data_IF_185136891332
#
_entry.id   IF_185136891332
#
_cell.length_a   1.000
_cell.length_b   1.000
_cell.length_c   1.000
_cell.angle_alpha   90.00
_cell.angle_beta   90.00
_cell.angle_gamma   90.00
#
_symmetry.space_group_name_H-M   'P 1'
#
loop_
_entity.id
_entity.type
_entity.pdbx_description
1 polymer ?
#
# COMPACT_ATOMS: atom_id res chain seq x y z
N UNK A 1 -6.12 32.66 27.62
CA UNK A 1 -6.83 31.59 28.39
C UNK A 1 -7.41 31.12 27.19
N UNK A 2 -6.87 29.51 27.07
CA UNK A 2 -7.02 28.61 25.58
C UNK A 2 -8.18 27.74 26.10
N UNK A 3 -9.37 27.80 25.68
CA UNK A 3 -10.31 26.60 26.01
C UNK A 3 -9.91 25.69 25.48
N UNK A 4 -9.79 24.19 26.47
CA UNK A 4 -10.12 22.74 26.31
C UNK A 4 -10.83 22.44 25.26
N UNK A 5 -10.58 21.79 24.35
CA UNK A 5 -10.90 21.12 23.06
C UNK A 5 -11.54 19.41 24.01
N UNK A 6 -13.38 19.32 23.13
CA UNK A 6 -13.69 18.56 22.88
C UNK A 6 -12.81 17.03 22.98
N UNK A 7 -12.18 16.69 24.25
CA UNK A 7 -12.33 15.06 23.77
C UNK A 7 -13.09 14.17 23.34
N UNK A 8 -13.39 13.58 22.21
CA UNK A 8 -14.37 12.75 22.03
C UNK A 8 -14.69 11.95 22.71
N UNK A 9 -15.41 11.87 24.00
CA UNK A 9 -16.61 11.19 25.31
C UNK A 9 -16.29 9.85 24.36
N UNK A 10 -16.56 8.85 24.72
CA UNK A 10 -17.08 7.57 24.05
C UNK A 10 -18.05 7.75 24.94
N UNK A 11 -19.49 8.12 23.98
CA UNK A 11 -20.77 7.70 24.50
C UNK A 11 -21.93 6.81 24.77
N UNK A 12 -21.79 6.15 26.23
CA UNK A 12 -21.99 5.17 26.51
C UNK A 12 -23.51 4.63 25.72
N UNK A 13 -23.30 3.62 25.29
CA UNK A 13 -24.34 2.24 24.78
C UNK A 13 -23.33 1.66 24.20
N UNK A 14 -23.10 0.29 25.11
CA UNK A 14 -22.28 -0.71 24.70
C UNK A 14 -21.38 -0.83 23.15
N UNK A 15 -21.00 0.21 22.83
CA UNK A 15 -19.84 -0.47 21.59
C UNK A 15 -19.29 -1.68 21.57
N UNK A 16 -19.71 -2.48 20.86
CA UNK A 16 -18.85 -3.90 21.26
C UNK A 16 -17.56 -3.69 21.06
N UNK A 17 -16.64 -3.97 22.12
CA UNK A 17 -15.16 -4.17 21.99
C UNK A 17 -14.89 -4.21 20.77
N UNK A 18 -13.67 -3.57 20.13
CA UNK A 18 -13.23 -4.29 18.73
C UNK A 18 -12.27 -5.94 19.53
N UNK A 19 -12.75 -6.65 18.30
CA UNK A 19 -12.07 -8.27 18.75
C UNK A 19 -11.13 -8.03 17.44
N UNK A 20 -10.04 -9.02 17.55
CA UNK A 20 -8.50 -9.15 16.76
C UNK A 20 -9.23 -9.73 15.69
N UNK A 21 -10.12 -10.66 15.81
CA UNK A 21 -10.34 -11.56 14.60
C UNK A 21 -11.63 -11.28 13.26
N UNK A 22 -11.97 -9.84 13.71
CA UNK A 22 -12.88 -9.38 12.86
C UNK A 22 -12.00 -8.97 11.85
N UNK A 23 -10.69 -8.98 11.56
CA UNK A 23 -10.19 -9.15 10.54
C UNK A 23 -9.39 -9.89 10.37
N UNK A 24 -8.93 -10.74 8.87
CA UNK A 24 -7.75 -11.31 8.50
C UNK A 24 -6.97 -10.75 7.61
N UNK A 25 -5.50 -11.35 7.90
CA UNK A 25 -5.08 -11.97 9.15
C UNK A 25 -5.45 -11.04 10.32
N UNK A 26 -5.66 -12.32 11.43
CA UNK A 26 -5.82 -11.37 12.79
C UNK A 26 -4.91 -10.46 13.02
N UNK A 27 -5.83 -8.99 13.43
CA UNK A 27 -5.09 -7.85 14.12
C UNK A 27 -4.14 -7.87 14.91
N UNK A 28 -2.88 -7.20 15.60
CA UNK A 28 -2.11 -7.15 16.30
C UNK A 28 -2.42 -6.75 17.57
N UNK A 29 -3.38 -5.71 17.33
CA UNK A 29 -3.93 -5.08 18.02
C UNK A 29 -5.64 -4.01 17.60
N UNK A 30 -6.73 -3.77 18.62
CA UNK A 30 -7.47 -2.82 18.01
C UNK A 30 -7.93 -1.74 18.78
N UNK A 31 -8.53 -1.05 18.67
CA UNK A 31 -9.28 0.25 19.39
C UNK A 31 -10.28 0.69 17.94
N UNK A 32 -11.49 0.70 18.61
CA UNK A 32 -12.77 0.60 17.87
C UNK A 32 -14.18 0.90 18.22
N UNK A 33 -15.03 1.05 17.37
CA UNK A 33 -16.50 1.61 17.17
C UNK A 33 -17.09 3.15 17.94
N UNK A 34 -16.25 3.40 17.79
CA UNK A 34 -15.93 5.04 17.69
C UNK A 34 -17.23 5.72 17.06
N UNK A 35 -18.51 6.45 17.95
CA UNK A 35 -19.29 7.14 16.92
C UNK A 35 -19.00 7.26 15.94
N UNK A 36 -19.53 7.67 15.03
CA UNK A 36 -19.70 8.12 13.64
C UNK A 36 -18.62 7.51 12.86
N UNK A 37 -18.46 8.80 11.55
CA UNK A 37 -17.85 8.29 10.43
C UNK A 37 -16.33 9.06 10.56
N UNK A 38 -15.60 8.37 11.40
CA UNK A 38 -14.27 9.53 11.63
C UNK A 38 -13.35 9.88 10.37
N UNK A 39 -14.14 8.72 9.38
CA UNK A 39 -12.85 8.80 8.10
C UNK A 39 -13.10 10.01 7.39
N UNK A 40 -13.90 10.93 7.65
CA UNK A 40 -14.31 12.14 6.56
C UNK A 40 -12.99 13.54 6.47
N UNK A 41 -12.17 13.47 7.26
CA UNK A 41 -11.25 13.94 7.21
C UNK A 41 -11.44 15.21 8.43
N UNK A 42 -12.58 15.28 8.92
CA UNK A 42 -13.14 16.63 9.83
C UNK A 42 -13.41 15.90 11.28
N UNK A 43 -12.67 14.42 11.23
CA UNK A 43 -12.63 14.46 12.62
C UNK A 43 -11.29 13.65 13.23
N UNK A 44 -10.32 14.25 12.33
CA UNK A 44 -8.70 14.03 13.40
C UNK A 44 -8.73 13.59 14.28
N UNK A 45 -8.68 14.39 15.32
CA UNK A 45 -8.34 13.97 16.75
C UNK A 45 -9.69 13.00 17.14
N UNK A 46 -10.39 12.53 16.53
CA UNK A 46 -11.08 11.04 17.09
C UNK A 46 -9.81 10.02 16.24
N UNK A 47 -9.47 10.19 15.30
CA UNK A 47 -8.58 9.28 14.34
C UNK A 47 -7.53 9.02 14.80
N UNK A 48 -6.49 10.03 15.77
CA UNK A 48 -5.27 10.25 16.20
C UNK A 48 -5.77 9.48 17.75
N UNK A 49 -6.89 9.69 18.35
CA UNK A 49 -7.07 9.20 19.98
C UNK A 49 -7.36 7.39 18.83
N UNK A 50 -8.25 6.91 18.33
CA UNK A 50 -7.96 5.57 17.46
C UNK A 50 -6.89 5.09 17.56
N UNK A 51 -5.90 5.55 17.16
CA UNK A 51 -4.65 5.04 16.85
C UNK A 51 -3.54 4.87 17.51
N UNK A 52 -3.58 5.83 18.77
CA UNK A 52 -2.97 6.31 19.69
C UNK A 52 -2.88 4.89 21.02
N UNK A 53 -4.47 4.55 21.20
CA UNK A 53 -4.32 3.18 21.83
C UNK A 53 -4.06 1.92 21.44
N UNK A 54 -4.06 1.88 19.89
CA UNK A 54 -2.80 0.66 19.26
C UNK A 54 -1.64 1.03 18.87
N UNK A 55 -0.80 1.99 19.80
CA UNK A 55 0.35 2.43 19.53
C UNK A 55 0.87 2.96 18.23
N UNK A 56 0.19 3.65 17.67
CA UNK A 56 0.42 4.72 16.27
C UNK A 56 0.08 6.15 16.74
N UNK A 57 0.72 7.38 16.34
CA UNK A 57 0.81 8.57 17.16
C UNK A 57 1.12 8.88 15.66
N UNK A 58 -0.24 9.23 15.05
CA UNK A 58 -0.31 10.09 13.67
C UNK A 58 -0.65 11.34 13.57
N UNK A 59 -0.12 12.16 12.68
CA UNK A 59 0.20 13.54 12.38
C UNK A 59 -0.73 14.29 12.08
N UNK A 60 -2.15 13.72 11.67
CA UNK A 60 -3.35 14.71 11.52
C UNK A 60 -3.67 14.64 10.05
N UNK A 61 -2.16 14.46 9.28
CA UNK A 61 -2.24 15.40 7.84
C UNK A 61 -3.61 14.24 7.01
N UNK A 62 -4.22 14.49 6.74
CA UNK A 62 -5.35 13.29 6.05
C UNK A 62 -4.52 13.12 4.69
N UNK A 63 -4.42 14.16 3.90
CA UNK A 63 -3.96 14.54 2.59
C UNK A 63 -3.10 13.43 1.86
N UNK A 64 -2.79 12.80 3.44
CA UNK A 64 -1.23 12.01 2.81
C UNK A 64 -1.32 10.93 3.04
N UNK A 65 -2.81 10.19 3.41
CA UNK A 65 -3.11 8.89 3.78
C UNK A 65 -3.81 8.41 2.40
N UNK A 66 -3.68 6.64 2.51
CA UNK A 66 -4.29 5.94 1.06
C UNK A 66 -5.97 5.38 1.56
N UNK A 67 -6.55 6.32 0.44
CA UNK A 67 -8.52 6.04 1.46
C UNK A 67 -9.07 5.43 0.31
N UNK A 68 -9.85 4.36 0.74
CA UNK A 68 -11.48 4.09 0.28
C UNK A 68 -12.92 4.63 0.50
N UNK A 69 -13.18 5.79 -0.08
CA UNK A 69 -14.31 6.12 0.22
C UNK A 69 -15.52 5.62 0.57
N UNK A 70 -16.21 4.55 -0.55
CA UNK A 70 -17.09 3.59 -0.98
C UNK A 70 -16.68 2.42 -0.88
N UNK A 71 -16.71 1.20 0.14
CA UNK A 71 -16.00 -0.13 -0.08
C UNK A 71 -17.78 -0.83 -0.34
N UNK A 72 -19.03 -0.17 -0.35
CA UNK A 72 -20.46 -0.63 -0.55
C UNK A 72 -20.66 -1.76 0.08
N UNK A 73 -19.85 -2.50 1.02
CA UNK A 73 -20.03 -3.48 2.07
C UNK A 73 -19.74 -4.21 1.29
N UNK A 74 -18.07 -4.50 1.28
CA UNK A 74 -17.30 -5.57 1.01
C UNK A 74 -16.51 -5.77 2.11
N UNK A 75 -16.33 -6.92 1.94
CA UNK A 75 -15.57 -7.59 2.92
C UNK A 75 -14.12 -7.58 2.88
N UNK A 76 -13.76 -7.67 1.30
CA UNK A 76 -12.22 -7.68 0.68
C UNK A 76 -11.96 -6.48 0.80
N UNK A 77 -11.16 -5.93 1.28
CA UNK A 77 -10.51 -4.06 1.30
C UNK A 77 -9.12 -4.48 0.72
N UNK A 78 -9.25 -3.97 -0.70
CA UNK A 78 -7.87 -3.79 -1.61
C UNK A 78 -7.26 -2.21 -1.45
N UNK A 79 -6.09 -1.82 -1.24
CA UNK A 79 -5.98 -0.91 -0.93
C UNK A 79 -5.53 0.01 -2.61
N UNK A 80 -4.89 -0.81 -3.38
CA UNK A 80 -4.63 -0.76 -4.87
C UNK A 80 -5.54 0.14 -5.43
N UNK A 81 -7.18 -0.47 -4.90
CA UNK A 81 -8.51 0.51 -5.75
C UNK A 81 -8.38 1.54 -4.78
N UNK A 82 -7.61 2.42 -4.05
CA UNK A 82 -8.05 3.39 -2.96
C UNK A 82 -7.99 4.55 -3.97
N UNK A 83 -8.87 5.22 -4.19
CA UNK A 83 -9.22 6.86 -5.10
C UNK A 83 -7.58 7.63 -4.26
N UNK A 84 -7.55 7.58 -3.67
CA UNK A 84 -6.53 8.54 -2.85
C UNK A 84 -5.23 7.69 -2.64
N UNK A 85 -3.86 8.06 -3.05
CA UNK A 85 -2.87 7.40 -2.74
C UNK A 85 -2.64 6.02 -2.81
N UNK A 86 -2.86 5.54 -3.94
CA UNK A 86 -2.93 3.71 -4.13
C UNK A 86 -1.85 3.01 -3.87
N UNK A 87 -1.75 1.87 -3.12
CA UNK A 87 -0.77 1.28 -2.22
C UNK A 87 -1.00 -0.07 -3.09
N UNK A 88 0.12 -1.05 -3.57
CA UNK A 88 -0.50 -1.93 -4.27
C UNK A 88 -0.20 -3.09 -3.67
N UNK A 89 0.62 -3.03 -2.39
CA UNK A 89 0.67 -3.79 -1.35
C UNK A 89 1.25 -3.14 0.00
N UNK A 90 0.81 -3.91 1.00
CA UNK A 90 0.70 -3.60 2.54
C UNK A 90 1.81 -4.42 2.83
N UNK A 91 2.79 -3.66 3.73
CA UNK A 91 4.25 -5.16 4.24
C UNK A 91 4.11 -4.91 5.56
N UNK A 92 4.24 -5.54 6.37
CA UNK A 92 5.02 -5.24 8.10
C UNK A 92 3.64 -5.53 8.83
N UNK A 93 4.09 -4.19 10.19
CA UNK A 93 2.75 -3.70 10.81
C UNK A 93 2.46 -2.41 10.25
N UNK A 94 1.03 -2.73 9.87
CA UNK A 94 0.13 -1.60 9.06
C UNK A 94 -1.09 -1.06 10.18
N UNK A 95 -1.11 -0.26 10.05
CA UNK A 95 -2.40 0.72 10.44
C UNK A 95 -3.57 1.22 9.58
N UNK A 96 -4.89 0.46 10.00
CA UNK A 96 -5.94 0.90 8.99
C UNK A 96 -7.36 1.58 10.15
N UNK A 97 -7.68 2.09 9.41
CA UNK A 97 -9.00 2.53 9.66
C UNK A 97 -10.43 2.41 8.76
N UNK A 98 -11.55 1.21 9.40
CA UNK A 98 -12.72 1.34 8.42
C UNK A 98 -13.80 1.62 9.63
N UNK A 99 -14.67 2.21 8.22
CA UNK A 99 -15.60 2.97 8.77
C UNK A 99 -17.25 2.00 8.13
N UNK A 100 -18.01 1.57 9.18
CA UNK A 100 -18.71 0.87 9.47
C UNK A 100 -20.45 1.74 8.96
N UNK A 101 -21.18 1.85 8.16
CA UNK A 101 -22.47 1.78 8.00
C UNK A 101 -23.18 1.60 8.76
N UNK A 102 -24.46 1.65 8.68
CA UNK A 102 -25.64 0.47 9.38
C UNK A 102 -25.81 -0.98 9.00
N UNK A 103 -25.76 -1.79 10.07
CA UNK A 103 -26.02 -2.97 9.74
C UNK A 103 -24.99 -4.14 9.80
N UNK A 104 -23.40 -3.24 10.14
CA UNK A 104 -22.28 -3.83 10.47
C UNK A 104 -22.39 -5.13 11.52
N UNK A 105 -23.45 -5.08 12.38
CA UNK A 105 -23.35 -5.26 13.82
C UNK A 105 -22.36 -5.20 14.92
N UNK A 106 -22.06 -3.82 14.46
CA UNK A 106 -21.17 -3.14 15.66
C UNK A 106 -21.99 -1.98 16.05
N UNK A 107 -22.80 -1.64 16.09
CA UNK A 107 -23.65 -0.34 16.12
C UNK A 107 -23.72 0.17 14.48
N UNK A 108 -24.64 1.02 14.72
CA UNK A 108 -24.88 2.42 13.50
C UNK A 108 -23.73 3.24 13.54
N UNK A 109 -23.23 3.81 12.29
CA UNK A 109 -22.35 4.42 12.30
C UNK A 109 -20.86 4.59 12.58
N UNK A 110 -20.26 3.46 12.61
CA UNK A 110 -19.09 3.47 14.03
C UNK A 110 -17.72 3.10 13.28
N UNK A 111 -16.64 3.78 13.51
CA UNK A 111 -15.39 3.68 12.78
C UNK A 111 -14.34 2.63 13.92
N UNK A 112 -13.79 1.64 13.16
CA UNK A 112 -12.85 0.96 14.04
C UNK A 112 -11.33 0.91 13.69
N UNK A 113 -10.73 0.80 14.42
CA UNK A 113 -9.40 0.88 13.81
C UNK A 113 -8.31 -0.45 14.29
N UNK A 114 -7.52 -0.86 13.47
CA UNK A 114 -6.69 -1.68 13.87
C UNK A 114 -5.27 -1.77 12.92
N UNK A 115 -4.01 -2.66 13.93
CA UNK A 115 -3.07 -2.72 13.51
C UNK A 115 -2.96 -4.39 13.19
N UNK A 116 -2.43 -4.58 12.16
CA UNK A 116 -2.24 -5.79 11.44
C UNK A 116 -1.04 -5.92 10.92
N UNK A 117 -0.23 -7.55 10.90
CA UNK A 117 1.54 -7.97 10.76
C UNK A 117 0.67 -8.06 8.91
N UNK A 118 1.13 -7.21 7.83
CA UNK A 118 1.08 -8.15 6.49
C UNK A 118 2.54 -8.67 5.90
N UNK A 119 3.07 -8.96 6.95
CA UNK A 119 3.83 -10.22 6.75
C UNK A 119 5.17 -8.84 5.99
N UNK A 120 6.55 -9.89 5.79
CA UNK A 120 7.36 -9.41 4.23
C UNK A 120 7.73 -9.78 3.28
N UNK A 121 6.54 -10.27 2.62
CA UNK A 121 5.79 -10.92 1.57
C UNK A 121 5.22 -10.09 1.20
N UNK A 122 4.08 -8.96 1.69
CA UNK A 122 3.32 -7.93 1.79
C UNK A 122 1.39 -8.76 1.31
N UNK A 123 0.53 -8.18 1.85
CA UNK A 123 -0.88 -8.50 1.42
C UNK A 123 -1.14 -7.65 -0.10
N UNK A 124 -2.17 -8.03 -0.41
CA UNK A 124 -2.81 -7.54 -1.67
C UNK A 124 -3.89 -6.88 -1.11
N UNK A 125 -4.71 -7.79 0.12
CA UNK A 125 -5.84 -7.12 0.26
C UNK A 125 -5.92 -7.80 1.78
N UNK A 126 -6.81 -7.65 2.80
CA UNK A 126 -7.78 -8.08 3.78
C UNK A 126 -8.97 -8.40 3.62
N UNK A 127 -8.86 -9.16 4.61
CA UNK A 127 -10.87 -9.65 5.11
C UNK A 127 -11.39 -8.73 6.50
N UNK A 128 -12.44 -8.14 6.06
CA UNK A 128 -13.28 -8.36 7.29
C UNK A 128 -14.27 -9.17 7.36
N UNK A 129 -13.78 -10.14 9.17
CA UNK A 129 -14.89 -11.21 8.97
C UNK A 129 -16.18 -10.63 9.79
N UNK A 130 -16.96 -9.66 9.07
CA UNK A 130 -18.15 -9.03 9.32
C UNK A 130 -19.24 -9.22 8.22
N UNK A 131 -20.40 -9.55 8.37
CA UNK A 131 -21.17 -10.05 7.43
C UNK A 131 -20.93 -8.95 6.65
N UNK A 132 -21.70 -7.91 6.72
CA UNK A 132 -21.96 -6.81 5.92
C UNK A 132 -21.21 -5.07 6.11
N UNK A 133 -21.54 -3.97 5.66
CA UNK A 133 -21.60 -2.61 6.32
C UNK A 133 -20.66 -1.65 6.35
N UNK A 134 -19.57 -2.33 5.73
CA UNK A 134 -18.30 -1.39 5.33
C UNK A 134 -18.51 -0.46 4.19
N UNK A 135 -18.15 0.47 4.57
CA UNK A 135 -18.40 2.07 3.69
C UNK A 135 -16.99 3.05 3.56
N UNK A 136 -16.39 2.86 4.03
CA UNK A 136 -14.63 3.44 3.98
C UNK A 136 -13.56 2.80 4.62
N UNK A 137 -12.36 2.69 3.89
CA UNK A 137 -11.12 2.33 4.91
C UNK A 137 -10.41 3.59 4.66
N UNK A 138 -9.14 3.95 5.50
CA UNK A 138 -8.14 4.37 5.22
C UNK A 138 -7.06 3.60 5.69
N UNK A 139 -5.90 3.58 4.90
CA UNK A 139 -4.42 3.44 5.47
C UNK A 139 -3.67 4.28 5.92
N UNK A 140 -3.27 4.03 7.41
CA UNK A 140 -2.45 5.72 8.00
C UNK A 140 -1.38 5.37 7.80
N UNK A 141 -0.72 3.91 7.99
CA UNK A 141 0.78 3.46 7.57
C UNK A 141 0.83 1.94 7.37
N UNK A 142 1.68 1.75 6.65
CA UNK A 142 2.58 0.38 6.42
C UNK A 142 3.89 0.05 5.90
N UNK A 143 4.43 -1.08 6.51
CA UNK A 143 6.26 -1.05 6.59
C UNK A 143 6.53 -1.41 4.82
N UNK A 144 7.68 -1.10 4.82
CA UNK A 144 8.17 -1.08 3.42
C UNK A 144 8.63 -2.44 3.29
N UNK A 145 8.81 -2.91 1.67
CA UNK A 145 8.96 -4.16 1.16
C UNK A 145 10.33 -4.07 1.33
N UNK A 146 10.78 -5.67 2.21
CA UNK A 146 12.52 -6.19 1.95
C UNK A 146 12.55 -5.04 1.15
N UNK A 147 14.07 -4.48 1.36
CA UNK A 147 14.91 -4.50 0.14
C UNK A 147 15.75 -5.73 0.62
N UNK A 148 15.28 -6.23 -0.94
CA UNK A 148 16.16 -6.95 -1.30
C UNK A 148 17.97 -6.70 -1.30
N UNK A 149 18.45 -7.07 -0.25
CA UNK A 149 19.78 -6.38 -0.72
C UNK A 149 19.93 -6.43 -2.49
N UNK A 150 20.81 -5.94 -2.83
CA UNK A 150 20.99 -6.32 -4.57
C UNK A 150 21.59 -6.82 -4.51
N UNK A 151 21.03 -8.12 -5.46
CA UNK A 151 21.60 -9.71 -5.45
C UNK A 151 23.17 -9.06 -6.39
N UNK A 152 24.31 -8.45 -5.61
CA UNK A 152 25.40 -8.73 -6.29
C UNK A 152 25.16 -9.45 -7.35
N UNK A 153 25.34 -8.85 -8.92
CA UNK A 153 25.23 -9.31 -10.32
C UNK A 153 26.12 -10.61 -10.03
N UNK A 154 25.89 -12.00 -10.30
CA UNK A 154 26.97 -12.79 -10.10
C UNK A 154 28.17 -11.97 -11.19
N UNK A 155 29.13 -11.94 -10.48
CA UNK A 155 30.42 -11.46 -11.40
C UNK A 155 30.25 -11.77 -13.07
N UNK A 156 29.88 -10.77 -13.85
CA UNK A 156 30.02 -11.60 -15.33
C UNK A 156 28.36 -11.83 -15.88
N UNK A 157 27.19 -11.12 -15.59
CA UNK A 157 25.98 -11.52 -16.53
C UNK A 157 26.61 -9.96 -17.42
N UNK A 158 27.49 -10.13 -18.64
CA UNK A 158 27.29 -8.65 -19.20
C UNK A 158 25.99 -8.74 -19.59
N UNK A 159 25.35 -7.20 -19.67
CA UNK A 159 24.28 -7.00 -20.82
C UNK A 159 24.54 -7.52 -22.00
N UNK A 160 23.83 -8.93 -22.21
CA UNK A 160 23.61 -9.32 -23.66
C UNK A 160 23.56 -8.64 -24.99
N UNK A 161 23.54 -7.07 -24.65
CA UNK A 161 23.50 -5.98 -25.90
C UNK A 161 25.01 -5.70 -26.14
N UNK A 162 25.72 -6.12 -26.92
CA UNK A 162 27.11 -5.43 -27.30
C UNK A 162 27.01 -4.07 -27.02
N UNK A 163 28.23 -3.27 -26.49
CA UNK A 163 28.16 -1.35 -26.35
C UNK A 163 28.22 -0.66 -27.39
N UNK A 164 27.56 -0.05 -28.03
CA UNK A 164 27.57 0.75 -28.99
C UNK A 164 28.89 0.66 -30.42
N UNK A 165 30.35 0.87 -29.12
CA UNK A 165 31.23 0.82 -30.16
C UNK A 165 31.48 -0.66 -30.44
N UNK A 166 31.15 -1.57 -29.99
CA UNK A 166 31.26 -3.85 -30.18
C UNK A 166 30.70 -3.63 -31.70
N UNK A 167 29.33 -2.81 -31.91
CA UNK A 167 28.10 -3.00 -33.17
C UNK A 167 29.32 -1.99 -33.98
N UNK A 168 29.94 -1.09 -34.16
CA UNK A 168 30.65 -0.36 -34.80
C UNK A 168 31.83 -1.57 -35.40
N UNK A 169 32.57 -1.80 -34.34
CA UNK A 169 33.67 -2.40 -34.67
C UNK A 169 32.86 -3.63 -36.02
N UNK A 170 32.00 -4.60 -35.33
CA UNK A 170 31.56 -5.68 -36.32
C UNK A 170 31.14 -5.15 -37.68
N UNK A 171 30.49 -3.81 -38.01
CA UNK A 171 30.18 -3.25 -38.94
C UNK A 171 31.27 -2.82 -39.51
N UNK A 172 32.01 -2.32 -39.41
CA UNK A 172 33.52 -1.85 -39.79
C UNK A 172 34.55 -3.16 -40.03
N UNK A 173 34.53 -4.15 -39.65
CA UNK A 173 34.99 -5.33 -40.33
C UNK A 173 34.25 -5.65 -41.32
N UNK A 174 33.26 -6.18 -41.06
CA UNK A 174 31.99 -6.83 -42.36
C UNK A 174 32.40 -5.81 -43.60
N UNK A 175 32.21 -4.56 -43.54
CA UNK A 175 32.80 -3.39 -44.31
C UNK A 175 33.84 -3.94 -44.97
N UNK A 176 35.16 -3.50 -44.52
CA UNK A 176 36.29 -3.53 -44.82
C UNK A 176 36.49 -4.96 -45.56
N UNK A 177 36.06 -6.24 -45.01
CA UNK A 177 36.59 -7.84 -45.97
C UNK A 177 34.96 -7.23 -47.24
N UNK A 178 34.05 -6.69 -47.25
CA UNK A 178 33.91 -6.61 -48.34
C UNK A 178 34.02 -5.83 -49.42
N UNK A 179 34.39 -4.77 -48.90
CA UNK A 179 35.40 -3.86 -50.36
C UNK A 179 36.76 -4.43 -50.68
N UNK A 180 37.43 -5.04 -49.54
CA UNK A 180 38.44 -5.97 -49.93
C UNK A 180 38.03 -6.97 -51.22
N UNK A 181 36.76 -7.66 -51.21
CA UNK A 181 36.47 -8.86 -52.12
C UNK A 181 36.42 -8.31 -53.60
N UNK A 182 35.66 -6.64 -53.67
CA UNK A 182 35.01 -6.24 -54.39
C UNK A 182 36.74 -5.63 -55.23
N UNK A 183 37.28 -4.94 -54.65
CA UNK A 183 38.89 -4.56 -55.27
C UNK A 183 39.17 -6.12 -55.90
N UNK A 184 39.46 -6.73 -55.31
CA UNK A 184 40.19 -8.17 -56.38
C UNK A 184 39.43 -8.42 -57.44
N UNK A 185 37.88 -8.41 -57.30
CA UNK A 185 37.71 -8.76 -58.71
C UNK A 185 37.54 -7.39 -59.85
N UNK A 186 37.92 -6.40 -59.52
CA UNK A 186 37.53 -5.82 -60.25
C UNK A 186 39.05 -5.50 -61.11
N UNK A 187 40.08 -5.83 -60.11
CA UNK A 187 41.65 -6.39 -60.69
C UNK A 187 41.90 -7.51 -61.46
N UNK A 188 40.98 -8.80 -61.50
CA UNK A 188 41.03 -9.54 -62.05
C UNK A 188 40.21 -9.40 -63.14
N UNK A 189 39.41 -8.56 -63.44
CA UNK A 189 38.55 -8.29 -64.74
C UNK A 189 39.02 -7.63 -65.73
N UNK A 190 40.37 -6.81 -65.76
CA UNK A 190 41.04 -6.56 -66.14
C UNK A 190 41.74 -7.22 -67.11
#
# INVERSE_FOLDING_TARGET
MASPAFAAKPTQGALASCLLNEISPNALACSGFFAGNLLSGSAIAGQQAGLASIGFTWDGNFNQVTKIRSLGGLTTVDFSTAEQNPVSRIYGDTWIGVHFGNGAGFGDQVTGFWKLNAGATGLSSFILNVPKGSSGAVLYRTGSAPSVPPIEPPIGTPNSVPEPANWALLIAGFGLVGAAARRQRLATAR
#
